data_IF_048867133655
#
_entry.id   IF_048867133655
#
_cell.length_a   1.000
_cell.length_b   1.000
_cell.length_c   1.000
_cell.angle_alpha   90.00
_cell.angle_beta   90.00
_cell.angle_gamma   90.00
#
_symmetry.space_group_name_H-M   'P 1'
#
loop_
_entity.id
_entity.type
_entity.pdbx_description
1 polymer ?
#
# COMPACT_ATOMS: atom_id res chain seq x y z
N UNK A 1 -6.82 -18.98 47.50
CA UNK A 1 -6.25 -18.36 46.59
C UNK A 1 -5.69 -19.09 45.32
N UNK A 2 -5.66 -19.10 44.29
CA UNK A 2 -5.24 -19.54 43.21
C UNK A 2 -3.98 -18.73 42.52
N UNK A 3 -2.81 -19.13 42.82
CA UNK A 3 -1.48 -17.99 42.25
C UNK A 3 -1.48 -18.22 40.62
N UNK A 4 -1.57 -16.60 40.23
CA UNK A 4 -0.97 -15.88 39.08
C UNK A 4 0.60 -16.17 38.56
N UNK A 5 0.64 -15.50 37.17
CA UNK A 5 1.66 -15.39 36.39
C UNK A 5 2.43 -13.64 37.26
N UNK A 6 2.86 -13.26 37.74
CA UNK A 6 3.42 -11.61 38.32
C UNK A 6 3.68 -11.05 37.15
N UNK A 7 4.43 -11.68 35.93
CA UNK A 7 5.01 -10.18 35.03
C UNK A 7 5.38 -11.40 33.69
N UNK A 8 4.94 -10.96 32.63
CA UNK A 8 6.05 -11.30 31.29
C UNK A 8 5.89 -9.85 29.97
N UNK A 9 7.25 -10.10 29.58
CA UNK A 9 7.61 -9.58 28.27
C UNK A 9 7.73 -10.34 26.99
N UNK A 10 6.65 -11.74 27.19
CA UNK A 10 6.75 -12.38 26.08
C UNK A 10 5.88 -11.72 25.26
N UNK A 11 5.96 -11.26 24.19
CA UNK A 11 5.48 -10.56 22.64
C UNK A 11 5.47 -9.04 22.80
N UNK A 12 6.34 -8.68 23.98
CA UNK A 12 6.23 -7.37 24.11
C UNK A 12 6.96 -6.67 22.47
N UNK A 13 8.44 -7.12 22.26
CA UNK A 13 9.28 -6.71 21.24
C UNK A 13 8.98 -6.98 19.47
N UNK A 14 7.70 -8.04 19.76
CA UNK A 14 6.97 -8.41 18.58
C UNK A 14 5.53 -7.02 18.48
N UNK A 15 5.10 -6.90 19.40
CA UNK A 15 4.42 -5.52 19.56
C UNK A 15 4.71 -4.57 18.98
N UNK A 16 6.18 -3.85 19.24
CA UNK A 16 6.64 -2.87 19.37
C UNK A 16 7.17 -2.57 18.10
N UNK A 17 7.47 -3.69 17.12
CA UNK A 17 8.13 -3.74 15.89
C UNK A 17 7.55 -3.76 14.57
N UNK A 18 5.96 -3.64 15.52
CA UNK A 18 4.61 -3.65 14.47
C UNK A 18 4.18 -2.57 13.69
N UNK A 19 4.95 -1.32 14.20
CA UNK A 19 4.71 -0.06 13.95
C UNK A 19 6.05 0.46 13.18
N UNK A 20 6.88 -0.42 11.99
CA UNK A 20 7.82 -0.03 11.52
C UNK A 20 8.51 1.33 10.99
N UNK A 21 7.97 1.84 10.64
CA UNK A 21 7.50 3.19 9.62
C UNK A 21 7.63 4.21 10.61
N UNK A 22 8.60 5.82 9.99
CA UNK A 22 8.85 6.89 10.49
C UNK A 22 7.04 7.72 10.61
N UNK A 23 7.12 8.50 10.98
CA UNK A 23 5.78 9.25 10.66
C UNK A 23 6.12 10.67 10.07
N UNK A 24 4.90 11.03 8.93
CA UNK A 24 5.26 11.99 8.13
C UNK A 24 5.21 13.23 8.67
N UNK A 25 4.68 13.72 10.22
CA UNK A 25 4.81 14.83 11.01
C UNK A 25 5.73 15.51 10.36
N UNK A 26 5.03 17.24 10.04
CA UNK A 26 6.32 18.10 9.97
C UNK A 26 6.77 17.86 8.36
N UNK A 27 6.07 17.12 7.65
CA UNK A 27 6.09 17.56 6.11
C UNK A 27 5.27 18.46 5.62
N UNK A 28 6.06 19.50 4.47
CA UNK A 28 5.32 20.31 3.67
C UNK A 28 3.92 20.15 3.42
N UNK A 29 2.97 21.04 4.27
CA UNK A 29 1.47 20.78 3.88
C UNK A 29 0.53 20.09 2.19
N UNK A 30 1.81 20.82 1.19
CA UNK A 30 1.28 20.54 -0.35
C UNK A 30 1.99 18.97 -0.84
N UNK A 31 3.14 18.85 -0.04
CA UNK A 31 3.51 17.66 -0.67
C UNK A 31 2.39 16.32 -0.18
N UNK A 32 2.17 16.77 1.54
CA UNK A 32 1.41 15.43 2.45
C UNK A 32 -0.24 15.51 1.59
N UNK A 33 -0.74 17.03 0.93
CA UNK A 33 -1.89 16.48 0.79
C UNK A 33 -1.97 16.10 -0.79
N UNK A 34 -0.67 16.14 -1.71
CA UNK A 34 -0.47 15.58 -3.26
C UNK A 34 -0.42 13.71 -2.52
N UNK A 35 0.41 13.76 -1.68
CA UNK A 35 0.57 12.36 -1.31
C UNK A 35 -0.69 11.06 -1.09
N UNK A 36 -1.28 12.01 -0.34
CA UNK A 36 -2.60 11.20 0.00
C UNK A 36 -3.32 11.48 -1.42
N UNK A 37 -3.96 12.42 -2.40
CA UNK A 37 -4.26 11.96 -3.18
C UNK A 37 -3.90 11.16 -4.30
N UNK A 38 -2.36 10.60 -4.76
CA UNK A 38 -1.75 9.95 -5.25
C UNK A 38 -2.27 8.53 -4.82
N UNK A 39 -2.06 8.19 -3.48
CA UNK A 39 -2.33 6.75 -2.92
C UNK A 39 -3.95 6.27 -2.84
N UNK A 40 -4.82 7.31 -2.72
CA UNK A 40 -6.47 7.03 -2.95
C UNK A 40 -6.16 6.70 -4.60
N UNK A 41 -5.57 7.63 -5.36
CA UNK A 41 -6.23 7.54 -7.02
C UNK A 41 -5.63 5.71 -7.57
N UNK A 42 -3.92 5.40 -6.62
CA UNK A 42 -3.95 4.11 -6.97
C UNK A 42 -4.78 3.07 -6.75
N UNK A 43 -5.22 2.82 -5.41
CA UNK A 43 -5.81 2.38 -4.83
C UNK A 43 -7.06 2.17 -5.70
N UNK A 44 -7.70 3.25 -6.49
CA UNK A 44 -8.84 2.91 -7.32
C UNK A 44 -9.17 2.22 -8.35
N UNK A 45 -7.84 2.86 -9.28
CA UNK A 45 -7.36 2.18 -10.80
C UNK A 45 -7.21 0.53 -10.04
N UNK A 46 -6.27 0.24 -8.91
CA UNK A 46 -6.03 -1.43 -8.98
C UNK A 46 -7.74 -1.53 -8.37
N UNK A 47 -8.34 -1.25 -7.79
CA UNK A 47 -9.69 -2.21 -7.59
C UNK A 47 -10.98 -1.88 -9.31
N UNK A 48 -10.51 -1.11 -9.85
CA UNK A 48 -11.22 -1.01 -11.20
C UNK A 48 -10.94 -2.13 -12.07
N UNK A 49 -9.40 -1.93 -12.11
CA UNK A 49 -8.73 -3.29 -12.93
C UNK A 49 -9.79 -4.87 -12.38
N UNK A 50 -9.15 -4.85 -10.84
CA UNK A 50 -9.72 -5.92 -10.52
C UNK A 50 -11.36 -6.61 -10.88
N UNK A 51 -11.83 -5.05 -10.80
CA UNK A 51 -13.25 -5.08 -11.34
C UNK A 51 -13.80 -5.47 -12.78
N UNK A 52 -12.25 -5.48 -13.79
CA UNK A 52 -12.60 -5.84 -14.96
C UNK A 52 -13.12 -4.37 -15.48
N UNK A 53 -13.41 -3.01 -15.39
CA UNK A 53 -13.92 -2.36 -15.52
C UNK A 53 -12.53 -1.77 -16.34
N UNK A 54 -11.46 -1.61 -15.50
CA UNK A 54 -10.54 -0.89 -16.57
C UNK A 54 -9.25 -2.14 -17.00
N UNK A 55 -9.43 -2.57 -18.59
CA UNK A 55 -8.19 -2.95 -19.25
C UNK A 55 -6.78 -2.83 -18.54
N UNK A 56 -6.13 -4.25 -17.97
CA UNK A 56 -4.86 -4.08 -17.81
C UNK A 56 -4.02 -4.02 -19.62
N UNK A 57 -3.52 -3.10 -19.74
CA UNK A 57 -2.76 -3.15 -21.17
C UNK A 57 -1.34 -3.46 -20.50
N UNK A 58 -1.16 -5.29 -20.49
CA UNK A 58 0.38 -5.19 -20.55
C UNK A 58 1.33 -5.10 -21.71
N UNK A 59 1.92 -3.94 -20.45
CA UNK A 59 3.46 -3.35 -21.87
C UNK A 59 4.03 -4.27 -22.77
N UNK A 60 4.25 -5.48 -22.46
CA UNK A 60 4.62 -7.11 -23.73
C UNK A 60 3.68 -7.20 -24.67
N UNK A 61 2.41 -6.57 -24.67
CA UNK A 61 0.70 -6.69 -25.83
C UNK A 61 1.13 -5.55 -26.93
N UNK A 62 1.56 -4.19 -26.28
CA UNK A 62 1.49 -3.44 -27.56
C UNK A 62 2.33 -3.11 -28.46
N UNK A 63 3.50 -3.68 -27.88
CA UNK A 63 5.06 -3.43 -28.93
C UNK A 63 4.57 -4.32 -30.22
N UNK A 64 3.87 -5.42 -30.31
CA UNK A 64 3.62 -6.19 -30.90
C UNK A 64 2.48 -6.17 -32.12
N UNK A 65 1.65 -4.94 -31.80
CA UNK A 65 0.41 -4.34 -32.50
C UNK A 65 0.80 -3.37 -33.36
N UNK A 66 2.07 -3.05 -32.65
CA UNK A 66 2.87 -1.53 -33.33
C UNK A 66 3.33 -2.12 -34.93
N UNK A 67 4.12 -3.58 -34.42
CA UNK A 67 4.97 -3.81 -35.34
C UNK A 67 4.34 -4.67 -37.30
N UNK A 68 2.75 -5.21 -36.54
CA UNK A 68 1.92 -5.57 -37.28
C UNK A 68 0.54 -4.64 -38.06
N UNK A 69 1.31 -3.97 -39.04
CA UNK A 69 0.57 -3.19 -39.67
C UNK A 69 -0.93 -4.16 -40.57
N UNK A 70 -1.77 -3.34 -39.91
CA UNK A 70 -3.00 -4.03 -40.47
C UNK A 70 -4.19 -2.58 -40.15
#
# INVERSE_FOLDING_TARGET
MAKSKNSSQHNQAKKAHKNGYPSLKGTDPKFRRNHRHALHGTMRALKEVKEGKRVRINASTTSRKSKIGV
#
